data_IF_820222131334
#
_entry.id   IF_820222131334
#
_cell.length_a   1.000
_cell.length_b   1.000
_cell.length_c   1.000
_cell.angle_alpha   90.00
_cell.angle_beta   90.00
_cell.angle_gamma   90.00
#
_symmetry.space_group_name_H-M   'P 1'
#
loop_
_entity.id
_entity.type
_entity.pdbx_description
1 polymer ?
#
# COMPACT_ATOMS: atom_id res chain seq x y z
N UNK A 1 22.83 -6.84 4.77
CA UNK A 1 22.17 -5.67 3.49
C UNK A 1 22.62 -4.39 3.41
N UNK A 2 23.96 -4.21 3.71
CA UNK A 2 24.56 -2.85 2.90
C UNK A 2 23.64 -1.76 3.61
N UNK A 3 23.62 -2.03 4.40
CA UNK A 3 22.78 -0.58 4.95
C UNK A 3 21.50 0.00 4.29
N UNK A 4 20.70 -1.03 3.37
CA UNK A 4 19.39 -1.24 2.77
C UNK A 4 18.03 -0.79 3.74
N UNK A 5 17.63 0.10 2.97
CA UNK A 5 16.36 0.35 4.24
C UNK A 5 14.79 0.29 3.31
N UNK A 6 13.97 -0.54 3.69
CA UNK A 6 12.57 -0.30 2.56
C UNK A 6 11.90 0.50 3.09
N UNK A 7 11.02 1.13 2.23
CA UNK A 7 10.25 2.60 2.33
C UNK A 7 8.91 2.11 2.64
N UNK A 8 7.75 3.29 3.02
CA UNK A 8 6.39 2.84 2.69
C UNK A 8 5.90 1.62 3.51
N UNK A 9 6.57 1.08 4.94
CA UNK A 9 6.15 0.31 5.35
C UNK A 9 6.98 -1.20 4.67
N UNK A 10 7.52 -0.92 4.20
CA UNK A 10 8.06 -2.51 3.82
C UNK A 10 9.13 -3.09 4.42
N UNK A 11 8.99 -4.41 4.11
CA UNK A 11 9.85 -5.80 5.72
C UNK A 11 11.37 -5.77 4.96
N UNK A 12 12.44 -5.26 5.37
CA UNK A 12 13.84 -6.11 4.76
C UNK A 12 13.61 -7.49 5.52
N UNK A 13 13.75 -8.40 4.37
CA UNK A 13 13.85 -9.93 4.47
C UNK A 13 15.65 -10.02 4.70
N UNK A 14 16.21 -10.37 6.02
CA UNK A 14 17.58 -10.08 6.41
C UNK A 14 18.46 -10.89 5.50
N UNK A 15 17.64 -11.77 5.41
CA UNK A 15 18.21 -13.15 4.12
C UNK A 15 19.13 -13.10 3.07
N UNK A 16 17.78 -12.60 2.55
CA UNK A 16 17.86 -12.43 0.87
C UNK A 16 18.35 -11.20 0.64
N UNK A 17 18.12 -9.95 1.36
CA UNK A 17 18.25 -8.50 1.17
C UNK A 17 16.88 -8.10 0.35
N UNK A 18 16.01 -8.55 0.13
CA UNK A 18 14.73 -7.49 -0.37
C UNK A 18 14.10 -7.33 0.48
N UNK A 19 13.17 -6.16 -0.04
CA UNK A 19 12.41 -5.38 0.67
C UNK A 19 10.79 -6.51 0.08
N UNK A 20 10.32 -6.51 0.94
CA UNK A 20 8.33 -7.22 0.85
C UNK A 20 7.89 -5.73 1.38
N UNK A 21 7.64 -5.54 0.43
CA UNK A 21 6.64 -4.62 0.41
C UNK A 21 5.38 -4.65 0.92
N UNK A 22 4.66 -3.84 2.14
CA UNK A 22 3.43 -4.51 2.64
C UNK A 22 2.13 -3.96 1.81
N UNK A 23 2.20 -3.64 0.74
CA UNK A 23 0.76 -3.67 -0.35
C UNK A 23 1.37 -3.91 -1.68
N UNK A 24 0.73 -4.56 -2.96
CA UNK A 24 0.76 -4.23 -3.59
C UNK A 24 1.16 -3.17 -4.26
N UNK A 25 0.34 -1.99 -3.92
CA UNK A 25 0.93 -0.77 -3.99
C UNK A 25 2.03 -0.05 -4.21
N UNK A 26 3.04 -1.05 -3.36
CA UNK A 26 4.72 -0.46 -3.81
C UNK A 26 5.19 -1.68 -4.47
N UNK A 27 6.14 -1.06 -4.99
CA UNK A 27 7.10 -1.83 -5.82
C UNK A 27 8.34 -1.20 -6.01
N UNK A 28 9.60 -2.41 -6.59
CA UNK A 28 10.62 -1.53 -6.24
C UNK A 28 11.49 -2.01 -5.44
N UNK A 29 13.00 -2.09 -5.75
CA UNK A 29 13.56 -2.41 -5.03
C UNK A 29 13.48 -2.26 -3.41
N UNK A 30 13.50 -1.43 -2.59
CA UNK A 30 13.05 -0.59 -1.60
C UNK A 30 11.70 -0.28 -1.28
N UNK A 31 10.22 -0.82 -2.18
CA UNK A 31 8.55 -0.28 -1.73
C UNK A 31 8.86 1.44 -1.92
N UNK A 32 9.23 1.89 -2.87
CA UNK A 32 9.80 2.72 -3.27
C UNK A 32 8.69 3.61 -4.38
N UNK A 33 8.39 2.54 -5.43
CA UNK A 33 7.59 3.07 -6.54
C UNK A 33 5.96 2.60 -6.31
N UNK A 34 5.00 3.54 -6.11
CA UNK A 34 3.59 3.30 -6.37
C UNK A 34 3.20 2.90 -7.72
N UNK A 35 2.41 2.05 -7.58
CA UNK A 35 1.72 1.07 -8.57
C UNK A 35 0.19 1.25 -8.51
N UNK A 36 -0.50 2.32 -8.55
CA UNK A 36 -1.66 2.66 -8.61
C UNK A 36 -2.71 1.85 -9.62
N UNK A 37 -3.46 1.05 -8.98
CA UNK A 37 -4.87 0.48 -10.13
C UNK A 37 -5.40 1.24 -10.55
N UNK A 38 -6.42 0.59 -11.76
CA UNK A 38 -6.77 1.71 -12.52
C UNK A 38 -8.58 2.46 -11.65
N UNK A 39 -9.02 1.70 -10.66
CA UNK A 39 -9.80 2.25 -9.44
C UNK A 39 -9.73 1.11 -8.13
N UNK A 40 -10.50 1.82 -7.47
CA UNK A 40 -10.74 1.08 -5.83
C UNK A 40 -11.57 -0.36 -6.14
N UNK A 41 -11.30 -1.04 -5.03
CA UNK A 41 -12.93 -2.17 -5.29
C UNK A 41 -13.62 -1.51 -4.81
N UNK A 42 -14.80 -2.03 -5.23
CA UNK A 42 -16.34 -1.88 -5.13
C UNK A 42 -16.20 -1.93 -3.75
N UNK A 43 -16.31 -2.44 -2.80
CA UNK A 43 -15.94 -2.47 -1.16
C UNK A 43 -15.60 -1.22 -0.96
N UNK A 44 -15.20 -0.28 -1.58
CA UNK A 44 -14.40 1.18 -1.02
C UNK A 44 -15.35 2.12 -1.47
N UNK A 45 -15.88 3.11 -0.49
CA UNK A 45 -16.61 4.05 -0.76
C UNK A 45 -17.46 4.49 0.55
N UNK A 46 -17.88 5.82 0.51
CA UNK A 46 -18.82 6.49 1.32
C UNK A 46 -20.32 5.59 1.87
N UNK A 47 -20.56 4.81 1.18
CA UNK A 47 -22.37 4.23 0.75
C UNK A 47 -21.81 2.79 0.54
N UNK A 48 -21.08 2.15 0.81
CA UNK A 48 -20.23 0.75 0.74
C UNK A 48 -19.82 0.84 2.00
N UNK A 49 -19.36 -0.78 1.80
CA UNK A 49 -19.08 -1.84 3.06
C UNK A 49 -17.97 -1.18 3.87
N UNK A 50 -16.90 -0.54 3.03
CA UNK A 50 -15.65 -0.08 3.83
C UNK A 50 -15.70 1.51 2.94
N UNK A 51 -15.95 2.62 4.18
CA UNK A 51 -16.23 3.60 4.69
C UNK A 51 -14.80 4.65 4.54
N UNK A 52 -14.56 5.75 4.35
CA UNK A 52 -13.32 6.39 4.08
C UNK A 52 -12.64 6.60 5.37
N UNK A 53 -12.98 6.10 6.65
CA UNK A 53 -13.02 6.07 8.28
C UNK A 53 -12.11 4.90 8.03
N UNK A 54 -12.37 4.17 7.38
CA UNK A 54 -11.58 2.74 7.45
C UNK A 54 -9.75 2.98 6.71
N UNK A 55 -9.64 3.94 6.30
CA UNK A 55 -8.18 4.08 5.67
C UNK A 55 -7.43 4.26 7.24
N UNK A 56 -7.63 4.87 8.18
CA UNK A 56 -6.90 5.14 8.98
C UNK A 56 -6.89 3.96 10.07
N UNK A 57 -8.34 3.34 10.54
CA UNK A 57 -8.52 2.00 11.44
C UNK A 57 -8.43 0.52 10.90
N UNK A 58 -8.02 0.43 9.95
CA UNK A 58 -7.19 -0.78 9.18
C UNK A 58 -6.16 -0.70 8.33
N UNK A 59 -5.01 -1.60 8.38
CA UNK A 59 -3.67 -1.26 7.85
C UNK A 59 -3.83 -1.48 6.25
N UNK A 60 -5.20 -2.43 5.94
CA UNK A 60 -5.05 -3.29 4.75
C UNK A 60 -6.30 -2.29 3.43
N UNK A 61 -6.97 -1.58 4.22
CA UNK A 61 -7.61 -0.91 3.70
C UNK A 61 -7.08 0.25 2.44
N UNK A 62 -6.23 1.10 2.95
CA UNK A 62 -5.33 1.96 1.60
C UNK A 62 -4.77 0.62 0.92
N UNK A 63 -4.69 -0.51 1.22
CA UNK A 63 -4.05 -1.10 0.09
C UNK A 63 -5.02 -1.84 -1.02
N UNK A 64 -6.29 -1.59 -0.36
CA UNK A 64 -7.28 -2.06 -1.42
C UNK A 64 -8.15 -0.85 -2.01
N UNK A 65 -8.21 0.22 -1.25
CA UNK A 65 -8.84 1.77 -1.64
C UNK A 65 -7.89 2.92 -1.57
N UNK A 66 -6.90 2.31 -2.73
CA UNK A 66 -5.70 3.75 -2.52
C UNK A 66 -6.03 5.38 -2.89
N UNK A 67 -6.71 4.98 -3.83
CA UNK A 67 -8.06 6.62 -4.15
C UNK A 67 -8.26 6.85 -3.02
N UNK A 68 -9.29 6.30 -2.65
CA UNK A 68 -10.39 6.56 -1.48
C UNK A 68 -9.35 7.22 -0.44
N UNK A 69 -8.21 6.25 -0.03
CA UNK A 69 -7.27 6.94 1.05
C UNK A 69 -6.20 7.47 0.69
N UNK A 70 -6.56 8.36 -0.58
CA UNK A 70 -5.69 9.48 -0.62
C UNK A 70 -4.16 8.58 -1.12
N UNK A 71 -3.54 7.72 -1.29
CA UNK A 71 -2.73 7.23 -1.67
C UNK A 71 -2.55 7.04 -3.06
N UNK A 72 -3.79 7.46 -4.02
CA UNK A 72 -3.58 7.65 -5.23
C UNK A 72 -4.90 8.73 -5.72
N UNK A 73 -4.23 9.13 -7.21
CA UNK A 73 -4.63 10.70 -7.51
C UNK A 73 -5.41 10.03 -8.93
N UNK A 74 -6.52 10.30 -9.35
CA UNK A 74 -7.23 10.68 -10.42
C UNK A 74 -6.37 11.21 -11.92
#
# INVERSE_FOLDING_TARGET
CGGKKCKNGGNLDKTTCKCNCQSDLYTGETCETLSCPDKDSWVCGPDNQWPPSYCTKFSNVPGSCPYMCGLCLH
#
